data_IF_392979351386
#
_entry.id   IF_392979351386
#
_cell.length_a   1.000
_cell.length_b   1.000
_cell.length_c   1.000
_cell.angle_alpha   90.00
_cell.angle_beta   90.00
_cell.angle_gamma   90.00
#
_symmetry.space_group_name_H-M   'P 1'
#
loop_
_entity.id
_entity.type
_entity.pdbx_description
1 polymer ?
#
# COMPACT_ATOMS: atom_id res chain seq x y z
N UNK A 1 -11.10 -9.87 -16.44
CA UNK A 1 -10.22 -8.79 -15.31
C UNK A 1 -11.23 -7.37 -15.50
N UNK A 2 -10.83 -6.68 -14.57
CA UNK A 2 -11.32 -5.65 -14.19
C UNK A 2 -10.06 -4.45 -15.19
N UNK A 3 -10.01 -3.34 -16.35
CA UNK A 3 -9.64 -3.19 -17.16
C UNK A 3 -8.40 -2.40 -16.09
N UNK A 4 -7.07 -1.89 -16.03
CA UNK A 4 -6.19 -1.18 -15.60
C UNK A 4 -6.49 -0.18 -15.18
N UNK A 5 -7.57 1.03 -15.80
CA UNK A 5 -7.95 2.29 -15.39
C UNK A 5 -8.85 2.14 -14.49
N UNK A 6 -9.71 0.96 -14.28
CA UNK A 6 -10.41 0.92 -13.47
C UNK A 6 -10.07 0.29 -12.54
N UNK A 7 -9.12 -1.07 -12.44
CA UNK A 7 -8.34 -1.14 -11.29
C UNK A 7 -7.60 0.10 -10.11
N UNK A 8 -6.92 1.12 -11.00
CA UNK A 8 -6.55 2.06 -10.80
C UNK A 8 -7.15 3.17 -10.59
N UNK A 9 -8.28 3.42 -10.90
CA UNK A 9 -9.35 3.90 -10.07
C UNK A 9 -10.10 3.61 -8.88
N UNK A 10 -10.66 2.58 -8.93
CA UNK A 10 -10.79 1.71 -7.63
C UNK A 10 -10.04 1.88 -6.53
N UNK A 11 -8.76 1.79 -6.66
CA UNK A 11 -7.72 2.14 -5.70
C UNK A 11 -7.04 3.30 -5.03
N UNK A 12 -7.87 4.18 -5.68
CA UNK A 12 -7.40 5.82 -5.86
C UNK A 12 -8.74 5.58 -4.82
N UNK A 13 -9.92 5.46 -5.09
CA UNK A 13 -11.24 5.65 -4.53
C UNK A 13 -10.98 5.26 -2.87
N UNK A 14 -10.54 3.74 -2.82
CA UNK A 14 -10.06 3.31 -1.52
C UNK A 14 -8.90 3.97 -0.85
N UNK A 15 -8.34 4.65 -1.57
CA UNK A 15 -7.16 5.33 -0.65
C UNK A 15 -7.60 6.83 -0.02
N UNK A 16 -9.00 7.91 -0.96
CA UNK A 16 -9.01 9.01 -0.58
C UNK A 16 -10.34 8.53 0.49
N UNK A 17 -11.03 7.22 0.40
CA UNK A 17 -11.90 6.52 1.44
C UNK A 17 -11.03 6.31 3.01
N UNK A 18 -10.01 5.36 2.55
CA UNK A 18 -8.80 5.02 3.68
C UNK A 18 -8.55 6.09 4.35
N UNK A 19 -8.04 7.55 4.08
CA UNK A 19 -7.73 8.48 4.67
C UNK A 19 -8.75 8.80 5.58
N UNK A 20 -9.77 9.26 5.60
CA UNK A 20 -11.14 9.37 6.48
C UNK A 20 -11.14 8.11 7.79
N UNK A 21 -11.15 6.93 6.79
CA UNK A 21 -11.02 5.71 7.85
C UNK A 21 -10.32 5.54 8.89
N UNK A 22 -9.13 5.84 8.23
CA UNK A 22 -7.42 5.48 9.24
C UNK A 22 -7.61 6.67 10.25
N UNK A 23 -7.89 7.99 9.59
CA UNK A 23 -8.01 9.23 10.78
C UNK A 23 -8.97 8.90 12.26
N UNK A 24 -10.21 8.61 11.24
CA UNK A 24 -10.91 8.58 12.17
C UNK A 24 -11.17 6.96 13.21
N UNK A 25 -10.76 6.40 13.00
CA UNK A 25 -9.80 4.97 14.01
C UNK A 25 -8.78 5.61 14.80
N UNK A 26 -7.71 6.74 14.01
CA UNK A 26 -6.97 6.72 14.97
C UNK A 26 -7.00 7.72 16.17
N UNK A 27 -8.08 8.95 15.75
CA UNK A 27 -8.58 9.50 16.95
C UNK A 27 -9.48 8.47 17.77
N UNK A 28 -10.44 7.68 17.69
CA UNK A 28 -10.97 6.55 18.43
C UNK A 28 -9.92 5.74 19.22
N UNK A 29 -9.28 5.44 18.40
CA UNK A 29 -8.00 4.61 19.60
C UNK A 29 -7.33 5.20 20.51
N UNK A 30 -7.17 6.72 19.92
CA UNK A 30 -6.34 7.74 20.83
C UNK A 30 -4.75 7.20 20.37
N UNK A 31 -4.55 6.39 19.41
CA UNK A 31 -2.93 6.32 18.79
C UNK A 31 -2.89 6.52 17.24
N UNK A 32 -1.70 7.50 17.24
CA UNK A 32 -0.80 7.27 16.27
C UNK A 32 -0.82 6.16 15.53
N UNK A 33 -1.56 6.25 14.48
CA UNK A 33 -1.25 4.56 13.19
C UNK A 33 -1.40 3.27 14.35
N UNK A 34 -2.48 3.05 14.51
CA UNK A 34 -2.99 1.81 15.36
C UNK A 34 -2.78 0.37 14.32
N UNK A 35 -2.21 -0.39 15.01
CA UNK A 35 -2.04 -1.63 14.09
C UNK A 35 -3.42 -2.55 14.43
N UNK A 36 -4.37 -2.24 14.34
CA UNK A 36 -5.91 -2.74 14.52
C UNK A 36 -6.73 -2.19 13.27
N UNK A 37 -6.19 -1.68 12.36
CA UNK A 37 -6.25 -0.85 11.42
C UNK A 37 -5.71 -1.55 9.76
N UNK A 38 -6.24 -2.28 9.22
CA UNK A 38 -5.37 -2.88 7.70
C UNK A 38 -5.96 -2.48 6.99
N UNK A 39 -6.47 -1.16 6.88
CA UNK A 39 -7.23 -0.60 4.97
C UNK A 39 -5.83 -0.16 4.66
N UNK A 40 -4.88 0.82 4.95
CA UNK A 40 -3.86 0.94 4.18
C UNK A 40 -3.32 -0.33 3.89
N UNK A 41 -2.90 -1.16 4.73
CA UNK A 41 -2.75 -2.16 3.89
C UNK A 41 -2.71 -2.98 2.57
N UNK A 42 -4.01 -3.17 2.50
CA UNK A 42 -5.16 -3.95 2.05
C UNK A 42 -4.97 -2.36 0.52
N UNK A 43 -5.08 -1.22 0.55
CA UNK A 43 -4.55 0.03 -0.48
C UNK A 43 -3.40 -0.45 -1.24
N UNK A 44 -1.92 -0.52 -0.01
CA UNK A 44 -0.84 -0.37 -0.49
C UNK A 44 -0.49 -1.94 -1.41
N UNK A 45 -0.92 -3.19 -0.71
CA UNK A 45 -1.32 -4.29 -1.60
C UNK A 45 -1.93 -4.38 -2.98
N UNK A 46 -3.04 -3.85 -3.24
CA UNK A 46 -3.91 -3.10 -4.36
C UNK A 46 -2.44 -2.77 -5.51
N UNK A 47 -1.91 -1.59 -4.65
CA UNK A 47 -0.75 -0.45 -5.16
C UNK A 47 0.34 -1.77 -6.05
N UNK A 48 0.45 -2.37 -5.30
CA UNK A 48 1.67 -3.65 -5.62
C UNK A 48 1.42 -4.64 -6.56
N UNK A 49 0.04 -4.97 -6.79
CA UNK A 49 -0.95 -5.81 -8.05
C UNK A 49 -1.29 -5.32 -8.78
N UNK A 50 -1.02 -3.60 -9.19
CA UNK A 50 -1.77 -2.89 -10.13
C UNK A 50 -1.19 -3.96 -11.67
N UNK A 51 -0.16 -3.99 -11.78
CA UNK A 51 0.56 -4.93 -13.25
C UNK A 51 1.00 -6.16 -12.92
N UNK A 52 0.73 -7.20 -12.04
CA UNK A 52 0.80 -8.20 -11.60
C UNK A 52 0.71 -8.94 -12.73
N UNK A 53 1.45 -10.14 -13.49
CA UNK A 53 1.43 -10.78 -13.96
C UNK A 53 0.25 -12.05 -13.81
N UNK A 54 -0.64 -12.76 -14.69
CA UNK A 54 -1.61 -13.42 -15.04
C UNK A 54 -1.54 -14.95 -14.33
N UNK A 55 -0.71 -15.37 -13.33
CA UNK A 55 -0.61 -16.48 -12.20
C UNK A 55 -1.03 -16.10 -10.67
N UNK A 56 -1.75 -16.99 -10.30
CA UNK A 56 -2.18 -17.56 -8.40
C UNK A 56 -1.17 -17.05 -7.73
N UNK A 57 0.33 -17.52 -8.28
CA UNK A 57 1.29 -17.42 -7.27
C UNK A 57 1.79 -15.82 -7.22
N UNK A 58 1.39 -15.41 -8.12
CA UNK A 58 2.02 -14.01 -7.93
C UNK A 58 1.23 -13.01 -7.21
N UNK A 59 0.24 -13.27 -6.90
CA UNK A 59 -0.34 -12.82 -5.22
C UNK A 59 0.47 -13.30 -4.11
N UNK A 60 0.99 -14.08 -3.98
CA UNK A 60 2.08 -14.88 -2.58
C UNK A 60 3.28 -14.11 -2.98
N UNK A 61 3.58 -13.75 -3.93
CA UNK A 61 5.36 -13.19 -3.85
C UNK A 61 4.68 -11.59 -3.87
N UNK A 62 3.74 -10.96 -4.58
CA UNK A 62 3.31 -9.66 -4.52
C UNK A 62 3.30 -9.37 -2.76
N UNK A 63 2.30 -10.28 -1.83
CA UNK A 63 2.44 -9.56 -0.57
C UNK A 63 3.16 -10.10 0.54
N UNK A 64 4.39 -11.01 -0.44
CA UNK A 64 5.71 -11.03 0.45
C UNK A 64 6.26 -9.80 0.04
N UNK A 65 6.69 -9.46 -1.12
CA UNK A 65 7.15 -8.29 -1.25
C UNK A 65 6.82 -7.07 -0.84
N UNK A 66 5.20 -6.79 -0.73
CA UNK A 66 4.42 -5.64 0.02
C UNK A 66 5.35 -5.78 1.12
N UNK A 67 5.22 -6.44 2.42
CA UNK A 67 4.97 -7.05 3.57
C UNK A 67 6.59 -6.87 4.07
N UNK A 68 7.97 -7.10 3.03
CA UNK A 68 9.14 -6.77 3.32
C UNK A 68 9.67 -4.85 3.39
N UNK A 69 9.04 -4.68 2.05
CA UNK A 69 8.89 -3.11 1.75
C UNK A 69 8.00 -2.65 2.95
N UNK A 70 7.12 -2.64 3.34
CA UNK A 70 6.03 -1.74 4.37
C UNK A 70 6.93 -2.01 5.86
N UNK A 71 7.58 -3.37 6.46
CA UNK A 71 8.25 -3.50 7.54
C UNK A 71 9.39 -2.80 7.25
N UNK A 72 10.24 -3.13 5.74
CA UNK A 72 11.44 -2.14 5.97
C UNK A 72 11.57 -1.03 5.85
N UNK A 73 10.46 -0.25 5.76
CA UNK A 73 10.10 1.26 5.19
C UNK A 73 11.68 1.97 4.70
N UNK A 74 11.87 1.58 3.45
CA UNK A 74 13.31 1.85 3.40
C UNK A 74 13.22 3.42 2.49
N UNK A 75 14.49 4.28 3.17
CA UNK A 75 14.41 5.34 2.58
C UNK A 75 14.15 6.31 1.16
N UNK A 76 13.39 7.06 0.60
CA UNK A 76 13.53 8.43 1.29
C UNK A 76 11.76 8.69 2.22
N UNK A 77 11.41 7.38 2.14
CA UNK A 77 9.79 7.95 2.89
C UNK A 77 10.13 8.14 4.08
N UNK A 78 10.53 7.79 5.24
CA UNK A 78 10.71 8.20 6.40
C UNK A 78 11.14 9.78 6.71
N UNK A 79 11.75 10.92 5.61
CA UNK A 79 11.67 11.43 5.56
C UNK A 79 10.59 12.35 5.51
N UNK A 80 9.72 12.42 4.51
CA UNK A 80 8.15 13.08 4.40
C UNK A 80 7.18 12.38 5.25
N UNK A 81 7.33 11.03 5.75
CA UNK A 81 6.65 10.50 6.78
C UNK A 81 6.66 11.36 8.23
N UNK A 82 7.89 11.97 8.76
CA UNK A 82 7.74 12.94 9.51
C UNK A 82 7.38 14.37 9.21
N UNK A 83 6.32 14.34 8.46
CA UNK A 83 5.85 16.09 8.37
C UNK A 83 4.05 15.89 8.09
N UNK A 84 3.75 14.40 7.86
CA UNK A 84 2.33 13.84 7.43
C UNK A 84 2.13 13.15 8.40
N UNK A 85 0.79 13.65 9.26
CA UNK A 85 0.27 13.05 10.52
C UNK A 85 -1.10 12.34 10.26
N UNK A 86 -1.30 11.76 10.50
CA UNK A 86 -2.71 11.59 10.59
C UNK A 86 -3.19 10.46 9.61
N UNK A 87 -4.49 10.41 9.31
CA UNK A 87 -5.04 9.49 8.40
C UNK A 87 -3.91 9.30 7.18
N UNK A 88 -3.69 10.62 6.35
CA UNK A 88 -3.32 10.78 4.81
C UNK A 88 -1.50 10.23 5.45
N UNK A 89 -0.93 10.18 6.38
CA UNK A 89 0.12 9.75 6.35
C UNK A 89 0.47 8.31 6.82
N UNK A 90 -0.33 7.78 7.48
CA UNK A 90 -1.18 6.11 7.86
C UNK A 90 -0.94 5.51 6.60
N UNK A 91 -2.14 6.08 5.46
CA UNK A 91 -2.52 5.28 4.32
C UNK A 91 -1.19 5.79 2.72
N UNK A 92 -0.34 7.18 3.08
CA UNK A 92 0.71 7.28 2.04
C UNK A 92 1.53 6.48 2.07
N UNK A 93 2.30 6.15 3.79
CA UNK A 93 3.40 5.07 3.77
C UNK A 93 3.03 4.08 3.13
N UNK A 94 2.17 3.22 3.07
CA UNK A 94 1.57 1.48 2.46
C UNK A 94 1.33 2.37 1.07
N UNK A 95 1.28 3.13 0.50
CA UNK A 95 1.36 3.59 -0.85
C UNK A 95 2.48 3.19 -1.21
N UNK A 96 3.64 4.06 -0.53
CA UNK A 96 4.86 4.16 -1.38
C UNK A 96 5.70 2.54 -1.02
N UNK A 97 5.31 1.57 -0.03
CA UNK A 97 5.74 0.19 0.50
C UNK A 97 4.85 -0.47 -0.70
N UNK A 98 3.68 -0.26 -1.35
CA UNK A 98 2.90 -0.53 -2.48
C UNK A 98 3.76 -0.43 -3.78
N UNK A 99 3.99 0.97 -4.19
CA UNK A 99 5.26 1.32 -5.27
C UNK A 99 6.17 0.57 -5.55
N UNK A 100 7.43 0.56 -4.59
CA UNK A 100 8.63 -0.32 -4.57
C UNK A 100 8.11 -1.87 -4.57
N UNK A 101 7.29 -2.27 -3.57
CA UNK A 101 7.00 -3.83 -3.94
C UNK A 101 6.33 -3.85 -5.25
N UNK A 102 5.72 -3.25 -6.33
CA UNK A 102 5.23 -3.46 -7.75
C UNK A 102 6.82 -2.93 -8.59
N UNK A 103 7.08 -2.16 -8.19
CA UNK A 103 8.85 -2.24 -9.05
C UNK A 103 9.77 -3.73 -9.19
N UNK A 104 9.58 -4.08 -7.57
CA UNK A 104 10.29 -5.19 -7.25
C UNK A 104 9.66 -6.35 -7.95
N UNK A 105 8.39 -6.08 -7.75
CA UNK A 105 7.13 -7.84 -8.85
C UNK A 105 7.65 -7.58 -10.08
N UNK A 106 7.80 -6.48 -10.95
CA UNK A 106 7.97 -6.32 -12.00
C UNK A 106 9.25 -6.74 -12.52
N UNK A 107 10.65 -6.25 -11.83
CA UNK A 107 11.99 -6.90 -12.11
C UNK A 107 12.21 -8.32 -11.54
N UNK A 108 11.55 -9.01 -10.99
CA UNK A 108 11.00 -10.37 -10.74
C UNK A 108 10.55 -10.91 -11.99
N UNK A 109 9.59 -10.34 -12.49
CA UNK A 109 8.44 -10.72 -13.87
C UNK A 109 9.34 -10.52 -15.16
N UNK A 110 9.93 -9.77 -14.98
CA UNK A 110 10.96 -8.97 -16.43
C UNK A 110 12.20 -10.49 -16.15
N UNK A 111 12.32 -10.75 -15.12
CA UNK A 111 13.61 -11.91 -15.25
C UNK A 111 13.30 -13.52 -15.31
N UNK A 112 12.17 -13.62 -15.62
CA UNK A 112 11.42 -15.20 -15.71
C UNK A 112 11.08 -15.27 -17.24
#
# INVERSE_FOLDING_TARGET
GLSLGSYLALTCFGFIVGIWLCQRAADWLQKDDPSEIVWDEVIGYLVTMAAAPIAWWWCIVGFVLFRIFDIAKPWPVSLADKKLHGGFGIMLDDVIAGIYALIALQLIAYSL
#
